data_IF_193859269001
#
_entry.id   IF_193859269001
#
_cell.length_a   1.000
_cell.length_b   1.000
_cell.length_c   1.000
_cell.angle_alpha   90.00
_cell.angle_beta   90.00
_cell.angle_gamma   90.00
#
_symmetry.space_group_name_H-M   'P 1'
#
loop_
_entity.id
_entity.type
_entity.pdbx_description
1 polymer ?
#
# COMPACT_ATOMS: atom_id res chain seq x y z
N UNK A 1 -28.15 -21.52 -12.82
CA UNK A 1 -26.79 -20.96 -11.87
C UNK A 1 -26.48 -19.39 -12.51
N UNK A 2 -26.84 -18.61 -11.94
CA UNK A 2 -25.94 -16.93 -12.79
C UNK A 2 -24.74 -16.95 -12.43
N UNK A 3 -23.76 -16.38 -13.31
CA UNK A 3 -22.51 -16.61 -13.09
C UNK A 3 -22.02 -15.87 -11.98
N UNK A 4 -22.65 -14.77 -11.88
CA UNK A 4 -22.19 -13.59 -10.45
C UNK A 4 -21.55 -14.45 -8.64
N UNK A 5 -21.73 -15.39 -8.76
CA UNK A 5 -21.34 -15.71 -7.23
C UNK A 5 -19.85 -15.80 -7.49
N UNK A 6 -19.26 -17.44 -8.42
CA UNK A 6 -18.15 -17.35 -8.60
C UNK A 6 -16.80 -16.36 -8.96
N UNK A 7 -17.28 -15.30 -9.81
CA UNK A 7 -16.53 -14.02 -9.81
C UNK A 7 -16.30 -13.09 -8.77
N UNK A 8 -16.92 -12.90 -7.96
CA UNK A 8 -16.90 -12.12 -6.38
C UNK A 8 -16.22 -13.03 -5.72
N UNK A 9 -16.04 -14.19 -5.50
CA UNK A 9 -15.72 -15.30 -4.76
C UNK A 9 -13.97 -15.08 -5.17
N UNK A 10 -13.62 -15.17 -6.57
CA UNK A 10 -12.22 -15.22 -6.92
C UNK A 10 -11.75 -13.97 -6.95
N UNK A 11 -12.63 -12.89 -7.18
CA UNK A 11 -12.40 -11.39 -6.67
C UNK A 11 -11.76 -11.28 -5.54
N UNK A 12 -12.28 -11.70 -4.34
CA UNK A 12 -11.95 -11.47 -2.87
C UNK A 12 -10.71 -12.44 -2.86
N UNK A 13 -10.42 -13.57 -3.47
CA UNK A 13 -9.11 -14.83 -2.95
C UNK A 13 -7.98 -13.61 -3.57
N UNK A 14 -8.52 -13.64 -4.72
CA UNK A 14 -7.15 -12.60 -5.43
C UNK A 14 -6.60 -11.42 -4.68
N UNK A 15 -7.68 -10.24 -4.51
CA UNK A 15 -7.41 -8.68 -3.82
C UNK A 15 -6.88 -8.98 -2.24
N UNK A 16 -7.40 -10.28 -1.40
CA UNK A 16 -6.64 -10.65 0.11
C UNK A 16 -5.46 -10.96 -0.60
N UNK A 17 -4.86 -11.79 -1.59
CA UNK A 17 -3.93 -12.28 -1.81
C UNK A 17 -2.65 -11.13 -2.46
N UNK A 18 -3.14 -10.26 -3.10
CA UNK A 18 -2.26 -8.97 -3.43
C UNK A 18 -2.29 -8.17 -2.31
N UNK A 19 -3.10 -7.94 -1.58
CA UNK A 19 -3.15 -7.23 -0.27
C UNK A 19 -1.91 -7.54 0.71
N UNK A 20 -2.00 -8.92 1.05
CA UNK A 20 -1.37 -9.38 2.01
C UNK A 20 0.42 -9.33 1.20
N UNK A 21 0.77 -9.37 0.14
CA UNK A 21 1.94 -9.75 -0.82
C UNK A 21 2.16 -7.32 -0.45
N UNK A 22 1.37 -6.91 -0.50
CA UNK A 22 1.78 -5.18 -0.83
C UNK A 22 2.05 -4.84 0.61
N UNK A 23 0.72 -5.13 2.25
CA UNK A 23 1.16 -5.35 2.88
C UNK A 23 2.30 -5.42 4.00
N UNK A 24 3.21 -6.53 3.29
CA UNK A 24 4.46 -6.88 3.65
C UNK A 24 5.67 -6.08 3.25
N UNK A 25 5.18 -5.62 1.73
CA UNK A 25 6.11 -4.79 1.37
C UNK A 25 6.38 -3.44 1.50
N UNK A 26 5.44 -2.93 2.27
CA UNK A 26 5.12 -1.85 2.95
C UNK A 26 5.35 -1.77 4.41
N UNK A 27 5.21 -2.82 5.00
CA UNK A 27 6.06 -3.19 6.45
C UNK A 27 7.44 -3.02 6.33
N UNK A 28 8.04 -3.65 5.53
CA UNK A 28 9.55 -3.67 4.99
C UNK A 28 9.90 -2.28 4.67
N UNK A 29 9.74 -1.84 4.03
CA UNK A 29 9.84 -0.47 3.83
C UNK A 29 9.74 0.88 5.19
N UNK A 30 8.81 0.30 5.69
CA UNK A 30 8.64 1.04 7.11
C UNK A 30 9.67 0.99 8.17
N UNK A 31 9.72 -0.48 8.04
CA UNK A 31 11.23 -1.09 8.98
C UNK A 31 12.67 -0.28 8.34
N UNK A 32 12.98 -0.27 7.46
CA UNK A 32 13.81 0.41 6.70
C UNK A 32 13.88 1.98 7.30
N UNK A 33 12.58 2.76 6.85
CA UNK A 33 12.97 4.31 7.10
C UNK A 33 13.03 4.26 8.49
N UNK A 34 12.65 3.63 9.46
CA UNK A 34 12.37 3.65 11.10
C UNK A 34 14.04 3.29 11.28
N UNK A 35 14.71 2.02 11.20
CA UNK A 35 15.58 1.53 11.35
C UNK A 35 17.07 2.56 10.96
N UNK A 36 17.03 3.29 9.52
CA UNK A 36 17.82 4.23 8.90
C UNK A 36 17.58 5.75 9.77
N UNK A 37 16.51 5.70 10.93
CA UNK A 37 16.26 7.14 11.26
C UNK A 37 15.78 8.49 10.29
N UNK A 38 15.45 7.93 9.17
CA UNK A 38 15.41 8.43 7.84
C UNK A 38 13.88 9.06 8.01
N UNK A 39 12.58 8.54 8.82
CA UNK A 39 11.65 9.28 9.77
C UNK A 39 12.26 10.66 10.12
N UNK A 40 12.98 10.87 10.62
CA UNK A 40 13.39 12.66 11.13
C UNK A 40 13.28 13.55 9.43
N UNK A 41 13.09 12.95 8.45
CA UNK A 41 13.26 13.56 7.72
C UNK A 41 11.05 14.30 7.70
N UNK A 42 10.92 15.59 7.41
CA UNK A 42 9.39 15.36 7.66
C UNK A 42 8.83 15.14 6.38
N UNK A 43 9.35 14.95 5.04
CA UNK A 43 8.62 14.78 3.41
C UNK A 43 8.75 13.19 4.10
N UNK A 44 9.46 12.54 4.18
CA UNK A 44 9.81 11.52 4.81
C UNK A 44 8.09 10.57 5.78
N UNK A 45 8.17 11.33 6.91
CA UNK A 45 7.03 11.48 7.79
C UNK A 45 5.62 11.46 7.19
N UNK A 46 5.60 12.88 6.43
CA UNK A 46 4.58 12.66 5.75
C UNK A 46 3.82 11.38 4.97
N UNK A 47 4.86 11.69 4.02
CA UNK A 47 4.43 10.33 3.00
C UNK A 47 4.41 8.85 4.08
N UNK A 48 4.80 8.59 5.03
CA UNK A 48 4.91 7.56 6.27
C UNK A 48 3.34 7.34 6.57
N UNK A 49 3.14 8.61 6.84
CA UNK A 49 1.72 8.72 7.90
C UNK A 49 0.63 8.69 6.79
N UNK A 50 0.86 9.27 5.27
CA UNK A 50 -0.26 9.03 4.23
C UNK A 50 -0.33 7.35 4.05
N UNK A 51 1.35 6.54 3.44
CA UNK A 51 0.73 5.37 3.44
C UNK A 51 0.23 4.59 4.51
N UNK A 52 0.37 4.50 5.65
CA UNK A 52 -0.33 3.86 6.70
C UNK A 52 -1.98 4.41 6.62
N UNK A 53 -2.43 5.53 6.92
CA UNK A 53 -3.83 5.84 6.48
C UNK A 53 -4.10 4.92 5.58
N UNK A 54 -3.75 4.99 4.20
CA UNK A 54 -4.27 4.35 3.23
C UNK A 54 -4.14 2.84 2.89
N UNK A 55 -3.21 2.17 3.79
CA UNK A 55 -3.46 0.78 4.78
C UNK A 55 -4.69 0.57 5.35
N UNK A 56 -4.87 1.26 6.08
CA UNK A 56 -6.04 1.14 6.96
C UNK A 56 -7.12 1.12 6.14
N UNK A 57 -7.89 1.93 5.44
CA UNK A 57 -8.37 2.26 4.25
C UNK A 57 -8.74 0.92 3.23
N UNK A 58 -7.63 0.58 2.78
CA UNK A 58 -7.95 -0.19 1.92
C UNK A 58 -7.77 -2.11 2.96
N UNK A 59 -7.75 -1.88 4.04
CA UNK A 59 -8.02 -3.16 4.75
C UNK A 59 -9.71 -3.39 4.90
N UNK A 60 -10.05 -1.96 5.11
CA UNK A 60 -11.84 -1.67 5.53
C UNK A 60 -12.48 -2.10 4.41
N UNK A 61 -11.95 -1.69 3.37
CA UNK A 61 -12.52 -1.81 1.96
C UNK A 61 -12.35 -3.58 1.88
N UNK A 62 -11.77 -4.13 1.95
CA UNK A 62 -11.83 -5.53 2.03
C UNK A 62 -12.62 -5.95 2.62
N UNK A 63 -12.77 -5.62 4.39
CA UNK A 63 -13.64 -6.52 4.99
C UNK A 63 -15.05 -5.66 4.16
N UNK A 64 -15.33 -4.55 3.81
CA UNK A 64 -16.59 -4.16 2.99
C UNK A 64 -17.14 -4.90 1.54
N UNK A 65 -15.62 -5.31 1.41
CA UNK A 65 -16.32 -6.49 -0.33
C UNK A 65 -16.44 -7.57 0.07
N UNK A 66 -15.86 -7.81 1.13
CA UNK A 66 -16.33 -9.57 2.27
C UNK A 66 -17.87 -9.83 2.13
N UNK A 67 -18.30 -8.43 2.71
CA UNK A 67 -19.50 -7.92 3.61
C UNK A 67 -21.02 -7.59 2.30
N UNK A 68 -19.97 -7.65 1.43
CA UNK A 68 -21.00 -6.66 0.33
C UNK A 68 -22.30 -7.63 -0.23
N UNK A 69 -23.35 -7.69 -0.85
CA UNK A 69 -24.02 -8.43 -1.19
C UNK A 69 -23.94 -8.30 -2.90
N UNK A 70 -24.66 -9.45 -3.38
CA UNK A 70 -24.65 -9.32 -5.15
C UNK A 70 -24.40 -8.01 -6.01
N UNK A 71 -25.74 -7.24 -5.04
CA UNK A 71 -25.98 -6.00 -5.95
C UNK A 71 -24.77 -4.61 -5.36
N UNK A 72 -24.32 -5.02 -4.36
CA UNK A 72 -23.11 -3.87 -3.95
C UNK A 72 -21.96 -3.71 -4.33
N UNK A 73 -21.31 -4.82 -4.93
CA UNK A 73 -19.75 -5.73 -4.35
C UNK A 73 -19.11 -5.18 -5.75
N UNK A 74 -19.75 -4.41 -7.01
CA UNK A 74 -18.75 -4.21 -8.02
C UNK A 74 -18.50 -2.42 -7.63
N UNK A 75 -19.18 -1.77 -7.08
CA UNK A 75 -18.97 -0.27 -6.22
C UNK A 75 -17.96 -0.50 -5.72
N UNK A 76 -17.61 -1.34 -4.72
CA UNK A 76 -16.81 -2.03 -3.39
C UNK A 76 -15.71 -2.42 -4.28
N UNK A 77 -15.60 -2.98 -5.48
CA UNK A 77 -14.73 -3.94 -6.05
C UNK A 77 -13.95 -2.29 -6.86
N UNK A 78 -14.70 -1.32 -7.16
CA UNK A 78 -14.06 0.02 -7.80
C UNK A 78 -13.45 0.92 -6.95
N UNK A 79 -13.46 1.04 -6.14
CA UNK A 79 -13.30 1.52 -4.86
C UNK A 79 -12.12 1.04 -4.38
N UNK A 80 -11.98 -0.39 -4.13
CA UNK A 80 -10.67 -1.30 -3.66
C UNK A 80 -9.89 -1.04 -4.78
N UNK A 81 -10.20 -0.84 -5.90
CA UNK A 81 -9.14 -1.08 -7.18
C UNK A 81 -8.46 0.55 -7.27
N UNK A 82 -9.24 1.55 -6.67
CA UNK A 82 -8.71 2.68 -6.78
C UNK A 82 -7.67 2.71 -5.58
N UNK A 83 -8.20 2.93 -4.82
CA UNK A 83 -7.58 2.33 -3.66
C UNK A 83 -5.79 2.02 -3.40
N UNK A 84 -6.12 0.65 -4.27
CA UNK A 84 -4.64 -0.21 -4.27
C UNK A 84 -3.58 0.81 -5.24
N UNK A 85 -4.41 1.29 -6.14
CA UNK A 85 -3.14 2.26 -7.02
C UNK A 85 -2.82 3.29 -6.21
N UNK A 86 -4.02 3.89 -5.43
CA UNK A 86 -3.40 4.96 -4.65
C UNK A 86 -2.59 4.92 -3.54
N UNK A 87 -2.47 3.24 -3.26
CA UNK A 87 -1.45 2.70 -2.35
C UNK A 87 -0.22 2.61 -2.71
N UNK A 88 -0.34 2.06 -4.17
CA UNK A 88 0.89 1.71 -4.61
C UNK A 88 1.85 3.07 -4.74
N UNK A 89 0.97 4.24 -5.59
CA UNK A 89 1.52 5.62 -5.99
C UNK A 89 2.25 5.73 -4.50
N UNK A 90 1.37 6.14 -3.82
CA UNK A 90 1.86 6.33 -2.31
C UNK A 90 3.55 5.37 -1.50
N UNK A 91 3.36 4.14 -1.72
CA UNK A 91 4.24 3.34 -2.02
C UNK A 91 5.91 3.58 -2.86
N UNK A 92 5.46 4.01 -3.78
CA UNK A 92 6.61 4.32 -4.59
C UNK A 92 7.66 5.74 -4.59
N UNK A 93 6.66 6.75 -4.19
CA UNK A 93 7.03 8.20 -4.01
C UNK A 93 7.25 7.96 -2.75
N UNK A 94 6.96 6.81 -1.62
CA UNK A 94 8.24 6.85 -0.25
C UNK A 94 9.37 6.17 -0.56
N UNK A 95 9.61 5.16 -1.27
CA UNK A 95 10.50 4.23 -1.76
C UNK A 95 11.69 5.06 -2.31
N UNK A 96 11.02 6.34 -3.48
CA UNK A 96 11.69 7.15 -3.81
C UNK A 96 12.67 7.64 -3.42
N UNK A 97 11.81 8.67 -2.48
CA UNK A 97 12.20 9.48 -1.48
C UNK A 97 13.49 8.53 -0.48
N UNK A 98 13.03 7.92 -0.29
CA UNK A 98 14.45 7.07 1.02
C UNK A 98 15.26 6.45 0.32
N UNK A 99 15.39 6.44 -1.19
CA UNK A 99 16.15 5.60 -1.88
C UNK A 99 17.49 7.16 -1.65
N UNK A 100 16.56 8.27 -2.39
CA UNK A 100 17.50 9.16 -2.51
C UNK A 100 18.47 9.93 -1.68
N UNK A 101 17.87 9.97 -0.37
CA UNK A 101 18.27 10.24 0.98
C UNK A 101 19.29 9.31 1.54
N UNK A 102 19.20 8.25 1.07
CA UNK A 102 20.37 7.46 1.74
C UNK A 102 20.94 6.95 0.27
N UNK A 103 21.17 7.40 -0.88
CA UNK A 103 22.26 7.41 -1.66
C UNK A 103 23.38 9.19 -1.45
N UNK A 104 22.48 9.77 -1.41
CA UNK A 104 22.79 10.84 -0.64
C UNK A 104 23.69 10.72 0.45
N UNK A 105 23.30 9.84 1.20
CA UNK A 105 24.49 9.80 2.60
C UNK A 105 26.16 8.70 1.67
N UNK A 106 25.64 8.03 0.81
CA UNK A 106 27.10 7.31 0.47
C UNK A 106 27.92 8.26 -0.73
N UNK A 107 27.39 8.90 -1.24
CA UNK A 107 28.32 9.98 -2.25
C UNK A 107 29.53 10.87 -1.35
N UNK A 108 29.10 11.08 0.18
CA UNK A 108 29.95 11.77 0.62
C UNK A 108 31.13 11.11 0.85
N UNK A 109 31.24 9.86 0.91
CA UNK A 109 32.25 9.31 1.55
C UNK A 109 34.02 8.73 0.36
N UNK A 110 33.61 9.47 -0.79
CA UNK A 110 34.54 9.43 -1.75
C UNK A 110 35.23 10.64 -2.20
N UNK A 111 35.55 11.67 -1.28
CA UNK A 111 36.34 12.47 -0.86
C UNK A 111 37.16 13.30 -0.24
N UNK A 112 38.09 12.36 0.36
CA UNK A 112 38.79 12.59 1.25
C UNK A 112 40.23 12.02 0.73
#
# INVERSE_FOLDING_TARGET
>A
MGPGRGQKELYQEIAETHWKEWNAKIDLLLQRVRGAKADRDFAIRRDLAELQRRQYVLTALLGDLQRAGRKNWEGTKDDLEAMFESVRRAYDRLAARYQERTAGMTSGARRA
#
